data_IF_501042734016
#
_entry.id   IF_501042734016
#
_cell.length_a   1.000
_cell.length_b   1.000
_cell.length_c   1.000
_cell.angle_alpha   90.00
_cell.angle_beta   90.00
_cell.angle_gamma   90.00
#
_symmetry.space_group_name_H-M   'P 1'
#
loop_
_entity.id
_entity.type
_entity.pdbx_description
1 polymer ?
#
# COMPACT_ATOMS: atom_id res chain seq x y z
N UNK A 1 -18.28 9.01 26.87
CA UNK A 1 -18.47 7.59 26.93
C UNK A 1 -18.94 7.48 24.83
N UNK A 2 -17.67 7.03 24.58
CA UNK A 2 -17.96 6.62 22.90
C UNK A 2 -18.38 5.08 23.00
N UNK A 3 -19.59 4.72 22.95
CA UNK A 3 -20.25 3.57 22.90
C UNK A 3 -20.58 3.48 21.26
N UNK A 4 -20.30 2.62 20.77
CA UNK A 4 -19.85 2.29 19.36
C UNK A 4 -18.95 2.68 18.48
N UNK A 5 -18.22 1.50 18.58
CA UNK A 5 -16.72 1.14 18.01
C UNK A 5 -17.15 1.78 16.13
N UNK A 6 -16.70 2.89 15.58
CA UNK A 6 -16.64 3.12 14.23
C UNK A 6 -15.99 2.42 13.74
N UNK A 7 -16.33 1.36 12.16
CA UNK A 7 -15.62 0.68 11.92
C UNK A 7 -15.55 1.20 10.63
N UNK A 8 -14.25 1.20 9.89
CA UNK A 8 -13.95 1.53 8.75
C UNK A 8 -14.09 -0.09 7.84
N UNK A 9 -15.00 0.37 6.54
CA UNK A 9 -14.94 -0.84 5.61
C UNK A 9 -14.36 -0.07 4.10
N UNK A 10 -13.34 -1.30 4.06
CA UNK A 10 -13.01 -0.87 2.44
C UNK A 10 -13.74 -1.98 1.18
N UNK A 11 -13.87 -1.26 0.27
CA UNK A 11 -14.13 -2.44 -0.63
C UNK A 11 -13.59 -1.72 -1.80
N UNK A 12 -13.19 -2.88 -2.27
CA UNK A 12 -12.45 -2.84 -3.44
C UNK A 12 -13.49 -3.34 -4.89
N UNK A 13 -13.16 -2.01 -5.93
CA UNK A 13 -14.06 -2.21 -6.90
C UNK A 13 -14.18 -3.41 -8.00
N UNK A 14 -13.42 -3.65 -8.02
CA UNK A 14 -12.67 -5.13 -8.69
C UNK A 14 -12.54 -6.51 -7.97
N UNK A 15 -13.71 -7.02 -7.58
CA UNK A 15 -13.91 -8.40 -7.20
C UNK A 15 -12.77 -8.70 -6.08
N UNK A 16 -13.02 -8.45 -4.68
CA UNK A 16 -11.73 -9.06 -3.76
C UNK A 16 -12.09 -8.17 -2.57
N UNK A 17 -13.08 -9.40 -1.16
CA UNK A 17 -13.13 -9.41 -0.05
C UNK A 17 -13.62 -8.03 1.22
N UNK A 18 -13.88 -7.94 1.31
CA UNK A 18 -14.97 -6.65 1.92
C UNK A 18 -13.41 -6.94 3.54
N UNK A 19 -12.80 -5.73 3.57
CA UNK A 19 -12.11 -5.54 4.71
C UNK A 19 -12.53 -4.60 5.17
N UNK A 20 -12.81 -5.23 6.72
CA UNK A 20 -13.44 -4.96 7.89
C UNK A 20 -12.11 -4.36 8.88
N UNK A 21 -11.93 -3.06 8.66
CA UNK A 21 -10.26 -2.46 9.61
C UNK A 21 -11.19 -1.09 10.88
N UNK A 22 -10.33 -1.05 11.78
CA UNK A 22 -11.02 0.22 12.42
C UNK A 22 -9.99 1.23 12.83
N UNK A 23 -8.97 1.28 11.67
CA UNK A 23 -8.09 2.12 11.84
C UNK A 23 -7.56 1.66 10.21
N UNK A 24 -7.84 2.85 9.37
CA UNK A 24 -7.17 2.78 7.71
C UNK A 24 -5.99 3.88 7.98
N UNK A 25 -4.79 3.88 7.52
CA UNK A 25 -4.05 4.89 7.30
C UNK A 25 -3.75 4.59 5.78
N UNK A 26 -3.94 6.46 5.39
CA UNK A 26 -3.49 6.65 4.27
C UNK A 26 -2.54 7.26 3.79
N UNK A 27 -1.33 7.30 2.91
CA UNK A 27 0.02 7.86 2.54
C UNK A 27 0.20 7.53 1.69
N UNK A 28 0.81 8.78 0.72
CA UNK A 28 1.71 8.54 -0.29
C UNK A 28 2.74 7.28 -0.49
N UNK A 29 3.26 6.82 0.06
CA UNK A 29 4.22 6.04 0.09
C UNK A 29 3.56 4.62 1.04
N UNK A 30 3.38 3.15 0.79
CA UNK A 30 3.74 2.08 1.52
C UNK A 30 4.74 2.06 2.74
N UNK A 31 4.52 1.67 3.67
CA UNK A 31 5.83 1.34 4.43
C UNK A 31 6.41 -0.04 3.90
N UNK A 32 6.21 -0.73 2.95
CA UNK A 32 6.91 -1.92 1.94
C UNK A 32 7.13 -1.48 0.91
N UNK A 33 8.31 -1.26 0.49
CA UNK A 33 7.93 -1.34 -1.65
C UNK A 33 8.47 -2.97 -1.74
N UNK A 34 8.32 -3.14 -3.00
CA UNK A 34 9.11 -4.37 -3.82
C UNK A 34 10.62 -3.82 -4.16
N UNK A 35 10.71 -5.11 -4.08
CA UNK A 35 12.33 -5.36 -4.15
C UNK A 35 12.67 -6.43 -4.99
N UNK A 36 13.41 -6.18 -6.21
CA UNK A 36 13.59 -7.19 -7.27
C UNK A 36 12.51 -7.11 -8.80
N UNK A 37 12.89 -7.54 -9.23
CA UNK A 37 12.19 -7.77 -10.72
C UNK A 37 11.53 -8.82 -11.03
N UNK A 38 10.53 -8.57 -12.17
CA UNK A 38 9.81 -9.61 -13.26
C UNK A 38 10.87 -10.30 -13.35
N UNK A 39 12.37 -10.62 -13.71
CA UNK A 39 13.02 -11.42 -13.99
C UNK A 39 13.52 -12.57 -13.10
N UNK A 40 13.45 -12.19 -11.72
CA UNK A 40 14.47 -13.10 -11.06
C UNK A 40 13.15 -12.76 -9.78
N UNK A 41 12.32 -12.81 -9.77
CA UNK A 41 11.07 -12.62 -8.52
C UNK A 41 11.29 -11.88 -7.79
N UNK A 42 10.70 -10.99 -6.89
CA UNK A 42 10.01 -10.12 -6.31
C UNK A 42 10.34 -10.28 -4.69
N UNK A 43 10.27 -9.30 -3.80
CA UNK A 43 10.02 -9.36 -2.18
C UNK A 43 9.85 -8.02 -1.34
N UNK A 44 9.29 -7.80 -0.91
CA UNK A 44 8.71 -6.64 -0.34
C UNK A 44 9.77 -6.34 0.99
N UNK A 45 10.69 -5.28 0.52
CA UNK A 45 11.12 -4.54 1.62
C UNK A 45 10.67 -3.34 3.06
N UNK A 46 10.96 -3.56 4.14
CA UNK A 46 10.32 -2.25 4.77
C UNK A 46 11.09 -0.73 4.18
N UNK A 47 10.34 0.42 4.35
CA UNK A 47 11.04 1.47 3.91
C UNK A 47 11.14 1.85 4.86
N UNK A 48 12.50 2.42 5.11
CA UNK A 48 12.84 3.71 6.01
C UNK A 48 11.98 5.35 5.63
N UNK A 49 12.07 5.62 6.89
CA UNK A 49 11.33 7.03 6.41
C UNK A 49 10.57 7.66 7.93
N UNK A 50 10.30 8.97 8.07
CA UNK A 50 9.67 9.21 9.40
C UNK A 50 7.77 8.93 9.64
N UNK A 51 7.35 8.67 8.98
CA UNK A 51 6.11 8.14 8.97
C UNK A 51 6.01 6.55 8.75
N UNK A 52 7.06 5.96 8.19
CA UNK A 52 7.07 4.68 8.45
C UNK A 52 7.48 3.99 9.59
N UNK A 53 8.58 4.83 10.03
CA UNK A 53 9.39 4.10 11.52
C UNK A 53 8.07 5.05 12.24
N UNK A 54 7.59 6.07 13.24
CA UNK A 54 6.51 6.30 13.48
C UNK A 54 5.29 5.35 14.16
N UNK A 55 4.11 5.11 12.65
CA UNK A 55 3.30 4.14 13.00
C UNK A 55 3.14 3.08 12.61
N UNK A 56 4.41 2.67 11.71
CA UNK A 56 4.46 1.12 11.51
C UNK A 56 4.89 0.08 12.44
N UNK A 57 5.31 0.36 13.73
CA UNK A 57 5.43 -0.38 14.86
C UNK A 57 3.81 -0.82 15.60
N UNK A 58 2.78 0.52 15.46
CA UNK A 58 1.33 0.16 16.01
C UNK A 58 0.93 -0.63 14.66
N UNK A 59 0.53 -0.06 13.49
CA UNK A 59 0.60 -0.96 12.03
C UNK A 59 0.86 -2.58 12.31
N UNK A 60 1.95 -3.10 12.97
CA UNK A 60 2.37 -4.46 12.85
C UNK A 60 2.20 -5.07 14.00
N UNK A 61 1.66 -4.74 15.05
CA UNK A 61 0.85 -5.24 16.55
C UNK A 61 -0.40 -5.02 16.41
N UNK A 62 -0.93 -4.34 15.78
CA UNK A 62 -2.43 -4.10 15.96
C UNK A 62 -3.02 -4.95 14.22
N UNK A 63 -3.51 -5.87 14.72
CA UNK A 63 -4.20 -6.10 13.47
C UNK A 63 -5.34 -5.89 12.23
N UNK A 64 -6.38 -4.95 13.44
CA UNK A 64 -7.21 -4.38 12.42
C UNK A 64 -6.95 -2.77 11.82
N UNK A 65 -5.47 -2.89 11.62
CA UNK A 65 -4.99 -1.41 10.53
C UNK A 65 -5.05 -2.12 9.41
N UNK A 66 -5.17 -1.56 8.82
CA UNK A 66 -4.90 -1.33 7.20
C UNK A 66 -4.33 -0.21 7.19
N UNK A 67 -3.03 0.03 5.70
CA UNK A 67 -2.29 0.95 5.33
C UNK A 67 -2.58 0.62 3.66
N UNK A 68 -3.41 2.19 3.35
CA UNK A 68 -3.63 2.59 2.14
C UNK A 68 -2.32 3.31 1.60
N UNK A 69 -1.70 3.07 0.49
CA UNK A 69 -0.55 3.95 -0.43
C UNK A 69 -0.04 3.53 -1.66
N UNK A 70 0.75 4.53 -2.51
CA UNK A 70 1.16 4.43 -3.55
C UNK A 70 2.24 3.22 -3.98
N UNK A 71 2.69 2.47 -4.41
CA UNK A 71 3.21 1.09 -4.51
C UNK A 71 4.60 1.43 -5.21
N UNK A 72 4.88 2.70 -6.12
CA UNK A 72 6.19 3.27 -6.48
C UNK A 72 6.40 1.93 -7.98
N UNK A 73 5.00 1.02 -7.84
CA UNK A 73 5.53 0.09 -9.31
C UNK A 73 4.45 0.33 -10.46
N UNK A 74 5.11 -0.18 -11.54
CA UNK A 74 4.98 0.49 -12.67
C UNK A 74 4.44 -0.44 -13.40
N UNK A 75 3.07 -0.98 -13.60
CA UNK A 75 2.47 -2.02 -13.82
C UNK A 75 2.76 -2.40 -15.09
N UNK A 76 3.09 -1.47 -15.98
CA UNK A 76 3.41 -2.39 -17.85
C UNK A 76 4.93 -3.46 -17.49
N UNK A 77 5.28 -3.40 -16.25
CA UNK A 77 6.57 -4.03 -16.47
C UNK A 77 6.63 -5.94 -15.92
N UNK A 78 5.41 -6.00 -15.23
CA UNK A 78 4.41 -7.08 -14.69
C UNK A 78 3.02 -8.11 -15.70
N UNK A 79 3.58 -8.94 -15.67
CA UNK A 79 2.21 -9.97 -15.92
C UNK A 79 1.00 -9.78 -15.31
N UNK A 80 -0.18 -10.70 -15.59
CA UNK A 80 -1.09 -10.49 -14.86
C UNK A 80 -1.20 -11.20 -13.63
N UNK A 81 -0.56 -12.26 -13.89
CA UNK A 81 0.02 -13.03 -12.37
C UNK A 81 0.95 -12.52 -11.69
N UNK A 82 2.07 -12.12 -12.19
CA UNK A 82 3.04 -11.28 -11.07
C UNK A 82 2.00 -10.37 -10.14
N UNK A 83 1.16 -9.44 -11.21
CA UNK A 83 0.57 -8.37 -10.43
C UNK A 83 -0.41 -8.78 -9.08
N UNK A 84 -0.86 -9.99 -9.56
CA UNK A 84 -1.60 -10.66 -8.55
C UNK A 84 -0.79 -11.23 -7.68
N UNK A 85 0.19 -11.58 -7.46
CA UNK A 85 1.10 -12.33 -6.87
C UNK A 85 1.51 -11.19 -5.43
N UNK A 86 2.10 -9.91 -6.45
CA UNK A 86 2.32 -9.05 -5.69
C UNK A 86 0.93 -8.47 -4.89
N UNK A 87 0.03 -8.36 -5.15
CA UNK A 87 -1.19 -7.76 -4.45
C UNK A 87 -1.48 -8.32 -3.06
N UNK A 88 -1.06 -10.26 -3.59
CA UNK A 88 -1.11 -10.93 -2.32
C UNK A 88 -0.15 -10.72 -1.37
N UNK A 89 1.27 -9.85 -1.80
CA UNK A 89 1.91 -9.95 -0.92
C UNK A 89 1.81 -8.74 0.01
N UNK A 90 1.50 -7.85 -0.48
CA UNK A 90 0.87 -6.67 0.66
C UNK A 90 -0.42 -6.88 0.69
N UNK A 91 -1.33 -7.58 0.53
CA UNK A 91 -1.99 -8.08 1.35
C UNK A 91 -1.94 -8.70 2.59
N UNK A 92 -0.68 -9.28 2.83
CA UNK A 92 -0.41 -10.27 4.00
C UNK A 92 0.01 -9.65 4.41
N UNK A 93 0.48 -8.34 4.44
CA UNK A 93 1.19 -7.26 5.59
C UNK A 93 0.05 -6.41 5.80
N UNK A 94 -1.42 -6.50 5.27
CA UNK A 94 -2.23 -5.19 5.07
C UNK A 94 -1.93 -3.91 4.72
N UNK A 95 -1.23 -4.13 3.76
CA UNK A 95 -1.18 -3.16 2.97
C UNK A 95 -1.47 -3.34 1.30
N UNK A 96 -2.73 -2.04 1.05
CA UNK A 96 -3.27 -1.88 -0.06
C UNK A 96 -2.36 -0.94 -1.56
N UNK A 97 -2.09 -1.81 -2.38
CA UNK A 97 -1.12 -0.88 -3.06
C UNK A 97 -2.35 0.03 -4.31
N UNK A 98 -1.75 1.21 -4.10
CA UNK A 98 -2.14 1.97 -5.15
C UNK A 98 -1.54 2.06 -6.02
N UNK A 99 -1.76 1.58 -7.68
CA UNK A 99 -0.95 1.66 -8.80
C UNK A 99 -1.75 2.69 -9.30
N UNK A 100 -0.46 3.67 -9.35
CA UNK A 100 -1.32 4.76 -10.64
C UNK A 100 0.32 4.36 -11.86
N UNK A 101 -0.83 5.28 -12.84
CA UNK A 101 -0.08 5.52 -14.47
C UNK A 101 0.71 6.25 -14.40
N UNK A 102 2.22 6.33 -15.32
CA UNK A 102 3.22 6.74 -15.38
C UNK A 102 3.09 8.59 -15.40
N UNK A 103 1.52 8.76 -16.13
CA UNK A 103 1.11 9.97 -16.63
C UNK A 103 0.63 10.92 -15.40
N UNK A 104 0.08 10.19 -14.24
CA UNK A 104 -0.67 10.32 -12.90
C UNK A 104 0.39 10.43 -12.22
N UNK A 105 1.89 9.74 -12.27
CA UNK A 105 2.72 9.92 -11.25
C UNK A 105 3.87 11.10 -11.30
N UNK A 106 4.07 11.53 -12.87
CA UNK A 106 4.46 12.99 -13.29
C UNK A 106 3.48 14.33 -12.94
N UNK A 107 2.65 14.08 -13.02
CA UNK A 107 1.46 15.41 -12.09
C UNK A 107 1.53 15.58 -11.00
N UNK A 108 2.04 14.85 -10.18
CA UNK A 108 2.21 14.87 -8.76
C UNK A 108 3.02 14.47 -7.76
N UNK A 109 3.99 13.86 -8.58
CA UNK A 109 5.19 13.65 -7.39
C UNK A 109 6.25 14.03 -7.96
N UNK A 110 6.76 14.33 -8.81
CA UNK A 110 8.26 15.06 -9.63
C UNK A 110 7.33 16.80 -9.34
N UNK A 111 6.73 16.92 -9.65
CA UNK A 111 6.06 18.44 -9.56
C UNK A 111 6.13 19.45 -8.22
N UNK A 112 5.59 18.42 -7.09
CA UNK A 112 4.46 19.08 -6.10
C UNK A 112 4.50 18.46 -4.56
N UNK A 113 5.79 17.17 -4.72
CA UNK A 113 5.18 16.73 -3.57
C UNK A 113 7.25 16.52 -2.67
N UNK A 114 7.85 16.79 -3.87
CA UNK A 114 9.33 16.42 -3.40
C UNK A 114 10.30 17.57 -4.27
N UNK A 115 9.88 17.99 -5.03
CA UNK A 115 10.65 19.98 -5.15
C UNK A 115 10.09 20.65 -5.24
N UNK A 116 10.57 21.44 -4.01
CA UNK A 116 10.59 22.77 -3.37
C UNK A 116 11.35 23.19 -3.47
#
# INVERSE_FOLDING_TARGET
MWRDGVRATVTFLDDAEVVVSRLIIVSNRLPVSLDGDAERGFSLRQNVGGLATAIGPYHKVHRDCLWVGWSGIDLDKYDAEQIRSIREAYARRRCVPLFLAHDEVAGYYAGFSNDT
#
